data_IF_646324952345
#
_entry.id   IF_646324952345
#
_cell.length_a   1.000
_cell.length_b   1.000
_cell.length_c   1.000
_cell.angle_alpha   90.00
_cell.angle_beta   90.00
_cell.angle_gamma   90.00
#
_symmetry.space_group_name_H-M   'P 1'
#
loop_
_entity.id
_entity.type
_entity.pdbx_description
1 polymer ?
#
# COMPACT_ATOMS: atom_id res chain seq x y z
N UNK A 1 -39.26 28.06 18.35
CA UNK A 1 -38.45 26.83 18.65
C UNK A 1 -38.07 25.65 17.34
N UNK A 2 -39.48 25.82 16.67
CA UNK A 2 -39.82 24.13 15.95
C UNK A 2 -39.52 24.55 14.76
N UNK A 3 -39.45 25.72 14.34
CA UNK A 3 -38.77 25.92 13.11
C UNK A 3 -36.99 25.90 12.56
N UNK A 4 -36.68 26.34 13.75
CA UNK A 4 -34.97 26.08 14.07
C UNK A 4 -34.27 25.16 13.99
N UNK A 5 -34.88 24.17 15.13
CA UNK A 5 -35.03 22.52 15.03
C UNK A 5 -34.86 22.03 13.77
N UNK A 6 -35.94 22.11 12.47
CA UNK A 6 -36.15 21.67 11.32
C UNK A 6 -34.92 22.51 10.55
N UNK A 7 -34.58 23.93 10.49
CA UNK A 7 -33.41 24.28 9.65
C UNK A 7 -32.38 23.86 10.14
N UNK A 8 -32.05 22.92 11.22
CA UNK A 8 -30.86 22.31 12.08
C UNK A 8 -30.56 20.93 11.31
N UNK A 9 -31.95 20.39 11.74
CA UNK A 9 -32.05 19.15 11.22
C UNK A 9 -31.74 19.43 9.82
N UNK A 10 -32.04 19.79 8.50
CA UNK A 10 -32.17 19.94 7.17
C UNK A 10 -30.73 19.96 6.97
N UNK A 11 -30.11 20.75 7.92
CA UNK A 11 -28.38 21.32 7.59
C UNK A 11 -26.98 20.17 8.02
N UNK A 12 -27.91 19.19 9.11
CA UNK A 12 -27.15 17.78 9.64
C UNK A 12 -27.26 17.15 8.56
N UNK A 13 -28.48 16.83 7.91
CA UNK A 13 -28.76 15.64 6.59
C UNK A 13 -28.29 16.21 5.41
N UNK A 14 -27.79 17.50 5.22
CA UNK A 14 -26.66 18.22 3.99
C UNK A 14 -25.09 17.49 3.98
N UNK A 15 -25.15 17.66 5.27
CA UNK A 15 -23.44 17.57 5.59
C UNK A 15 -23.06 16.12 5.61
N UNK A 16 -24.01 14.94 6.18
CA UNK A 16 -23.91 13.56 6.21
C UNK A 16 -24.13 13.02 4.90
N UNK A 17 -24.61 13.84 3.75
CA UNK A 17 -25.32 13.15 2.34
C UNK A 17 -24.58 13.32 1.38
N UNK A 18 -22.89 14.09 1.83
CA UNK A 18 -21.79 14.56 0.99
C UNK A 18 -21.20 13.31 1.48
N UNK A 19 -21.11 11.66 -0.10
CA UNK A 19 -19.51 10.89 0.35
C UNK A 19 -19.34 12.17 -0.58
N UNK A 20 -18.30 12.97 -0.55
CA UNK A 20 -16.92 13.18 -0.94
C UNK A 20 -16.02 12.14 -1.26
N UNK A 21 -16.71 11.18 -1.73
CA UNK A 21 -15.40 9.91 -2.60
C UNK A 21 -14.90 11.23 -3.89
N UNK A 22 -13.92 12.21 -2.81
CA UNK A 22 -12.95 12.16 -3.70
C UNK A 22 -11.70 11.11 -4.78
N UNK A 23 -12.12 10.60 -5.80
CA UNK A 23 -11.41 9.66 -6.25
C UNK A 23 -10.08 10.55 -6.28
N UNK A 24 -9.51 10.43 -5.28
CA UNK A 24 -7.74 10.98 -5.49
C UNK A 24 -6.85 10.33 -6.69
N UNK A 25 -6.90 10.43 -7.58
CA UNK A 25 -6.10 9.36 -8.41
C UNK A 25 -4.87 9.39 -8.14
N UNK A 26 -4.43 8.43 -7.44
CA UNK A 26 -3.27 8.05 -6.64
C UNK A 26 -1.88 7.98 -7.41
N UNK A 27 -0.70 8.40 -7.65
CA UNK A 27 0.09 8.61 -8.85
C UNK A 27 0.75 6.43 -8.60
N UNK A 28 0.14 5.85 -9.74
CA UNK A 28 0.53 4.14 -9.53
C UNK A 28 1.89 4.20 -9.45
N UNK A 29 2.85 4.64 -9.46
CA UNK A 29 4.15 4.27 -9.61
C UNK A 29 4.68 4.65 -8.60
N UNK A 30 3.96 5.65 -7.54
CA UNK A 30 4.53 5.97 -5.78
C UNK A 30 3.44 4.99 -5.29
N UNK A 31 2.62 4.01 -5.76
CA UNK A 31 1.92 3.10 -5.11
C UNK A 31 3.04 1.83 -4.81
N UNK A 32 3.54 1.51 -6.30
CA UNK A 32 3.74 0.10 -6.50
C UNK A 32 5.31 0.48 -5.99
N UNK A 33 5.97 1.79 -5.63
CA UNK A 33 6.78 1.49 -5.26
C UNK A 33 6.77 1.15 -2.97
N UNK A 34 5.29 1.89 -2.84
CA UNK A 34 5.25 1.56 -1.68
C UNK A 34 5.04 0.36 -1.21
N UNK A 35 3.79 -0.78 -2.21
CA UNK A 35 3.45 -2.10 -2.00
C UNK A 35 4.85 -2.94 -2.59
N UNK A 36 5.91 -2.67 -2.96
CA UNK A 36 7.22 -3.01 -3.04
C UNK A 36 7.99 -3.15 -1.91
N UNK A 37 6.99 -2.32 -0.81
CA UNK A 37 7.81 -2.35 0.99
C UNK A 37 9.06 -0.81 1.01
N UNK A 38 9.25 -0.34 -0.41
CA UNK A 38 10.34 0.85 -0.24
C UNK A 38 9.49 2.53 0.12
N UNK A 39 9.77 3.17 0.74
CA UNK A 39 10.00 4.82 0.95
C UNK A 39 9.41 5.36 -0.71
N UNK A 40 8.65 5.86 -1.08
CA UNK A 40 8.28 6.61 -1.77
C UNK A 40 8.90 8.79 -1.36
N UNK A 41 9.48 9.13 -1.89
CA UNK A 41 9.91 10.36 -1.56
C UNK A 41 9.46 11.30 -2.78
N UNK A 42 8.85 12.21 -3.19
CA UNK A 42 8.60 13.57 -3.37
C UNK A 42 9.56 14.67 -3.75
N UNK A 43 10.16 14.83 -4.59
CA UNK A 43 11.20 16.04 -4.23
C UNK A 43 10.55 16.81 -5.54
N UNK A 44 10.83 18.32 -5.17
CA UNK A 44 10.49 19.66 -5.91
C UNK A 44 11.96 20.15 -6.29
N UNK A 45 11.99 20.36 -7.67
CA UNK A 45 12.94 20.41 -8.21
C UNK A 45 12.88 22.30 -7.94
N UNK A 46 13.84 22.99 -8.98
CA UNK A 46 13.74 24.70 -8.53
C UNK A 46 12.46 25.14 -9.33
N UNK A 47 12.08 24.87 -10.73
CA UNK A 47 11.42 25.23 -11.47
C UNK A 47 9.51 24.67 -11.17
N UNK A 48 9.84 24.16 -10.14
CA UNK A 48 8.35 23.59 -9.61
C UNK A 48 7.90 22.34 -9.58
N UNK A 49 8.69 21.43 -10.61
CA UNK A 49 8.46 20.10 -10.95
C UNK A 49 8.57 19.16 -10.04
N UNK A 50 7.85 18.22 -9.92
CA UNK A 50 7.82 17.02 -8.70
C UNK A 50 8.23 16.25 -9.15
N UNK A 51 8.81 15.17 -8.91
CA UNK A 51 9.22 13.76 -9.15
C UNK A 51 9.43 12.87 -7.96
N UNK A 52 8.87 11.70 -7.80
CA UNK A 52 9.21 10.71 -6.90
C UNK A 52 10.23 9.61 -6.95
N UNK A 53 10.82 9.65 -5.70
CA UNK A 53 12.04 8.49 -6.08
C UNK A 53 10.93 7.69 -5.28
N UNK A 54 11.76 6.67 -5.25
CA UNK A 54 11.92 5.07 -4.79
C UNK A 54 13.05 5.05 -3.80
N UNK A 55 13.24 5.17 -2.60
CA UNK A 55 14.64 4.66 -1.59
C UNK A 55 14.17 3.52 -1.21
N UNK A 56 15.60 2.74 -1.29
CA UNK A 56 15.63 0.91 -0.88
C UNK A 56 16.44 0.86 0.57
N UNK A 57 16.55 0.11 1.02
CA UNK A 57 16.56 -0.03 2.56
C UNK A 57 18.44 0.18 2.94
N UNK A 58 19.07 0.14 1.63
CA UNK A 58 20.45 0.34 1.65
C UNK A 58 20.60 2.08 1.28
N UNK A 59 19.93 2.69 1.48
CA UNK A 59 19.93 3.86 0.52
C UNK A 59 19.97 3.84 -0.77
N UNK A 60 20.24 3.29 -1.59
CA UNK A 60 20.02 2.99 -2.92
C UNK A 60 18.64 4.21 -3.36
N UNK A 61 19.02 4.66 -4.57
CA UNK A 61 17.63 5.41 -4.97
C UNK A 61 17.41 5.05 -6.60
N UNK A 62 16.26 5.07 -6.79
CA UNK A 62 15.78 4.80 -8.56
C UNK A 62 14.55 5.45 -8.60
N UNK A 63 14.53 6.39 -9.38
CA UNK A 63 12.94 6.95 -10.22
C UNK A 63 11.98 6.08 -10.03
N UNK A 64 10.73 7.00 -9.22
CA UNK A 64 9.44 5.71 -9.20
C UNK A 64 8.55 5.46 -10.54
N UNK A 65 9.31 6.13 -12.07
CA UNK A 65 8.36 5.03 -12.85
C UNK A 65 9.17 4.37 -13.73
N UNK A 66 10.43 4.50 -13.69
CA UNK A 66 11.57 3.71 -13.60
C UNK A 66 11.74 2.95 -13.42
N UNK A 67 11.36 2.30 -12.08
CA UNK A 67 11.50 1.33 -10.91
C UNK A 67 10.00 0.53 -11.32
N UNK A 68 8.96 1.40 -11.44
CA UNK A 68 7.51 1.38 -11.85
C UNK A 68 7.60 0.27 -13.21
N UNK A 69 8.48 0.83 -14.43
CA UNK A 69 8.49 0.03 -15.80
C UNK A 69 9.59 -0.33 -15.37
N UNK A 70 10.33 -1.03 -14.92
CA UNK A 70 11.56 -2.35 -14.70
C UNK A 70 12.82 -1.77 -15.65
N UNK A 71 12.86 -0.19 -15.60
CA UNK A 71 14.41 0.31 -16.66
C UNK A 71 15.16 0.25 -15.40
N UNK A 72 14.82 0.26 -13.97
CA UNK A 72 15.83 0.60 -12.57
C UNK A 72 15.20 -0.42 -11.63
N UNK A 73 16.08 -0.56 -10.57
CA UNK A 73 15.87 -1.62 -9.51
C UNK A 73 15.44 -2.96 -9.64
N UNK A 74 16.04 -3.25 -10.57
CA UNK A 74 15.93 -5.08 -10.72
C UNK A 74 15.97 -6.28 -9.69
N UNK A 75 16.98 -5.54 -9.12
CA UNK A 75 17.81 -6.61 -8.37
C UNK A 75 16.51 -6.15 -6.91
N UNK A 76 16.09 -5.39 -6.70
CA UNK A 76 15.23 -4.91 -5.14
C UNK A 76 13.92 -5.88 -5.75
N UNK A 77 13.57 -5.51 -7.12
CA UNK A 77 12.09 -6.16 -7.28
C UNK A 77 12.13 -7.72 -7.01
N UNK A 78 13.26 -8.29 -7.56
CA UNK A 78 13.58 -9.62 -7.57
C UNK A 78 13.66 -10.02 -6.29
N UNK A 79 14.21 -9.40 -5.25
CA UNK A 79 14.75 -9.97 -4.00
C UNK A 79 13.58 -9.58 -3.05
N UNK A 80 12.84 -8.64 -3.41
CA UNK A 80 11.35 -8.43 -2.85
C UNK A 80 10.51 -10.36 -3.11
N UNK A 81 10.96 -10.43 -4.34
CA UNK A 81 9.59 -11.46 -4.80
C UNK A 81 10.05 -12.80 -4.50
N UNK A 82 11.72 -12.85 -3.81
CA UNK A 82 12.13 -13.62 -3.78
C UNK A 82 11.62 -13.61 -1.95
N UNK A 83 12.14 -12.93 -0.97
CA UNK A 83 10.98 -12.72 -0.04
C UNK A 83 9.99 -13.02 0.17
N UNK A 84 9.41 -12.52 -0.65
CA UNK A 84 7.91 -12.83 -0.47
C UNK A 84 7.36 -14.57 -0.69
N UNK A 85 8.44 -14.98 -1.39
CA UNK A 85 7.40 -16.65 -2.32
C UNK A 85 8.15 -17.29 -0.84
N UNK A 86 9.28 -16.95 0.00
CA UNK A 86 10.17 -17.75 0.98
C UNK A 86 9.37 -17.93 2.16
N UNK A 87 8.63 -16.81 2.06
CA UNK A 87 7.59 -16.29 3.68
C UNK A 87 6.48 -17.09 3.39
N UNK A 88 5.94 -17.38 2.35
CA UNK A 88 5.12 -17.80 1.73
C UNK A 88 5.05 -19.64 1.71
N UNK A 89 6.00 -19.86 1.59
CA UNK A 89 6.77 -21.22 1.48
C UNK A 89 6.59 -21.61 3.06
N UNK A 90 7.30 -20.74 4.03
CA UNK A 90 7.50 -21.22 5.51
C UNK A 90 6.10 -21.28 5.89
N UNK A 91 5.22 -20.41 5.86
CA UNK A 91 3.95 -19.78 6.25
C UNK A 91 3.11 -21.29 5.68
N UNK A 92 2.73 -22.59 4.81
CA UNK A 92 2.56 -23.09 4.07
C UNK A 92 2.67 -24.33 4.45
N UNK A 93 4.48 -24.31 5.03
CA UNK A 93 4.97 -25.87 5.48
C UNK A 93 4.61 -25.38 7.54
N UNK A 94 4.38 -24.59 7.83
CA UNK A 94 4.00 -24.24 9.42
C UNK A 94 2.61 -24.68 9.34
N UNK A 95 2.22 -23.90 8.85
CA UNK A 95 0.41 -24.24 8.48
C UNK A 95 0.27 -25.94 7.99
N UNK A 96 0.65 -26.43 7.30
CA UNK A 96 0.82 -27.82 6.88
C UNK A 96 1.28 -28.64 8.73
N UNK A 97 2.41 -28.30 8.76
CA UNK A 97 2.59 -29.25 9.62
C UNK A 97 1.88 -28.76 11.56
N UNK A 98 1.27 -28.00 11.33
CA UNK A 98 0.33 -27.55 12.40
C UNK A 98 -0.36 -28.44 12.88
N UNK A 99 -1.48 -28.15 10.90
CA UNK A 99 -2.40 -29.46 11.11
C UNK A 99 -3.03 -30.53 10.91
N UNK A 100 -1.08 -31.22 10.78
CA UNK A 100 -0.96 -32.41 11.12
C UNK A 100 -0.90 -32.77 12.52
N UNK A 101 -0.02 -31.64 12.99
CA UNK A 101 0.17 -32.17 14.67
C UNK A 101 -1.44 -32.31 15.06
N UNK A 102 -2.59 -31.88 14.88
CA UNK A 102 -4.11 -30.76 15.34
C UNK A 102 -4.93 -32.87 15.47
N UNK A 103 -4.72 -32.77 13.64
CA UNK A 103 -5.11 -34.55 13.08
C UNK A 103 -4.49 -35.59 14.22
N UNK A 104 -3.15 -35.66 14.57
CA UNK A 104 -2.73 -36.59 15.38
C UNK A 104 -3.25 -36.54 16.51
N UNK A 105 -2.98 -35.46 17.39
CA UNK A 105 -3.66 -35.63 18.14
C UNK A 105 -4.90 -35.21 18.94
N UNK A 106 -5.77 -35.24 17.82
CA UNK A 106 -7.53 -35.43 17.96
C UNK A 106 -7.97 -36.94 17.70
N UNK A 107 -7.18 -37.40 17.47
CA UNK A 107 -7.73 -38.53 17.37
C UNK A 107 -7.44 -39.85 18.67
N UNK A 108 -7.21 -39.09 19.68
CA UNK A 108 -6.88 -39.91 21.21
C UNK A 108 -8.22 -39.48 21.70
#
# INVERSE_FOLDING_TARGET
>A
MRVLIGSILLLIFFKLASPHNIFAMVNPASVFCKDQGYKNEIRTARDGSQNGVCIFPNGKECEEWAFYNRSCGEYYRKNNTKKVIIGLVIFLAIAVVGFYFILIKGKK
#
